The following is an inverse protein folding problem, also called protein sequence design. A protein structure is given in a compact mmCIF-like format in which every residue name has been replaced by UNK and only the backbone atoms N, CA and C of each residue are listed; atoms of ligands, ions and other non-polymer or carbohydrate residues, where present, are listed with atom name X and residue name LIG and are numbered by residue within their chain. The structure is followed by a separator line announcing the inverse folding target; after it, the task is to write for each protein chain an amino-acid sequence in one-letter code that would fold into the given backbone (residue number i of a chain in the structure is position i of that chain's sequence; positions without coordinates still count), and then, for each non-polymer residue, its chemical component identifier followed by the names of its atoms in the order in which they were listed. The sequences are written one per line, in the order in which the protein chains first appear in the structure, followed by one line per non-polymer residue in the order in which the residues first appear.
data_IF_998571977405
#
_entry.id   IF_998571977405
#
_cell.length_a   1.000
_cell.length_b   1.000
_cell.length_c   1.000
_cell.angle_alpha   90.00
_cell.angle_beta   90.00
_cell.angle_gamma   90.00
#
_symmetry.space_group_name_H-M   'P 1'
#
loop_
_entity.id
_entity.type
_entity.pdbx_description
1 polymer ?
#
# COMPACT_ATOMS: atom_id res chain seq x y z
N UNK A 1 65.60 -17.37 52.32
CA UNK A 1 64.03 -17.79 51.99
C UNK A 1 63.80 -16.38 52.61
N UNK A 2 64.02 -15.54 53.84
CA UNK A 2 62.98 -14.40 54.22
C UNK A 2 63.22 -13.14 53.11
N UNK A 3 64.55 -12.56 52.72
CA UNK A 3 64.82 -11.62 51.50
C UNK A 3 63.83 -11.77 50.36
N UNK A 4 63.93 -13.35 50.09
CA UNK A 4 63.24 -13.67 48.58
C UNK A 4 60.82 -13.37 48.61
N UNK A 5 60.78 -13.47 49.97
CA UNK A 5 59.67 -13.49 50.31
C UNK A 5 59.31 -12.11 50.56
N UNK A 6 59.99 -11.00 51.23
CA UNK A 6 60.20 -9.38 51.15
C UNK A 6 60.16 -8.99 49.65
N UNK A 7 60.00 -9.44 49.14
CA UNK A 7 60.65 -9.03 47.62
C UNK A 7 59.76 -8.69 47.17
N UNK A 8 58.98 -10.56 46.77
CA UNK A 8 57.39 -10.74 46.46
C UNK A 8 56.46 -9.56 47.00
N UNK A 9 56.42 -9.56 48.54
CA UNK A 9 55.73 -8.44 49.13
C UNK A 9 55.67 -6.89 48.70
N UNK A 10 56.73 -6.69 48.14
CA UNK A 10 56.63 -5.53 47.55
C UNK A 10 56.47 -5.34 46.37
N UNK A 11 56.93 -6.10 45.41
CA UNK A 11 56.38 -6.55 43.76
C UNK A 11 54.85 -6.68 44.19
N UNK A 12 54.11 -7.41 44.89
CA UNK A 12 52.48 -7.48 44.88
C UNK A 12 52.04 -5.75 45.64
N UNK A 13 52.42 -5.22 46.44
CA UNK A 13 52.31 -4.00 46.88
C UNK A 13 52.12 -3.10 46.27
N UNK A 14 53.55 -2.80 45.29
CA UNK A 14 53.49 -2.40 43.95
C UNK A 14 52.54 -2.16 42.90
N UNK A 15 52.28 -3.63 42.98
CA UNK A 15 51.32 -3.86 41.47
C UNK A 15 49.96 -3.97 42.12
N UNK A 16 49.50 -3.72 43.40
CA UNK A 16 48.00 -3.47 43.49
C UNK A 16 48.04 -1.91 43.78
N UNK A 17 48.96 -1.14 44.42
CA UNK A 17 49.21 0.26 44.28
C UNK A 17 49.25 0.80 43.23
N UNK A 18 49.68 0.45 41.99
CA UNK A 18 49.06 0.69 40.34
C UNK A 18 47.87 0.51 39.44
N UNK A 19 47.64 -0.23 39.67
CA UNK A 19 46.35 -1.02 39.52
C UNK A 19 44.92 -0.08 40.08
N UNK A 20 45.00 0.60 41.65
CA UNK A 20 44.14 1.40 42.33
C UNK A 20 44.49 2.95 41.70
N UNK A 21 46.02 3.22 41.10
CA UNK A 21 46.22 4.51 40.68
C UNK A 21 45.61 4.50 39.46
N UNK A 22 45.92 3.55 38.85
CA UNK A 22 45.45 3.76 36.59
C UNK A 22 43.71 3.74 36.65
N UNK A 23 43.29 2.50 37.49
CA UNK A 23 41.39 1.82 37.26
C UNK A 23 41.03 3.39 37.03
N UNK A 24 40.66 4.82 37.98
CA UNK A 24 39.86 5.26 37.39
C UNK A 24 39.87 6.36 36.31
N UNK A 25 41.47 6.24 35.78
CA UNK A 25 41.74 7.16 34.23
C UNK A 25 41.25 6.58 33.69
N UNK A 26 41.52 5.10 33.57
CA UNK A 26 40.90 4.01 32.59
C UNK A 26 39.35 4.51 32.32
N UNK A 27 38.82 4.20 33.66
CA UNK A 27 36.80 4.39 33.50
C UNK A 27 36.54 5.34 32.94
N UNK A 28 37.31 6.73 32.78
CA UNK A 28 37.21 7.77 32.48
C UNK A 28 37.05 7.81 30.81
N UNK A 29 38.33 7.50 30.36
CA UNK A 29 38.54 7.52 29.04
C UNK A 29 37.59 6.48 28.04
N UNK A 30 37.10 5.24 28.97
CA UNK A 30 36.70 4.18 28.43
C UNK A 30 34.84 4.63 28.14
N UNK A 31 34.53 5.71 29.25
CA UNK A 31 33.66 6.52 29.04
C UNK A 31 33.21 7.68 28.08
N UNK A 32 34.00 8.02 27.75
CA UNK A 32 34.09 9.43 27.02
C UNK A 32 34.44 8.49 25.70
N UNK A 33 34.90 7.43 25.22
CA UNK A 33 35.26 6.81 24.05
C UNK A 33 33.51 6.26 23.87
N UNK A 34 32.86 5.72 24.85
CA UNK A 34 31.60 5.50 24.71
C UNK A 34 30.45 6.34 23.95
N UNK A 35 31.36 7.34 24.67
CA UNK A 35 29.98 8.63 24.72
C UNK A 35 29.98 8.92 22.91
N UNK A 36 31.50 9.01 22.88
CA UNK A 36 31.79 9.48 21.49
C UNK A 36 31.20 8.89 19.98
N UNK A 37 30.81 7.30 20.85
CA UNK A 37 30.69 6.21 19.91
C UNK A 37 29.29 6.07 19.62
N UNK A 38 28.48 6.72 20.69
CA UNK A 38 27.20 6.70 21.05
C UNK A 38 26.58 8.16 20.34
N UNK A 39 27.09 8.98 19.78
CA UNK A 39 26.98 10.27 19.31
C UNK A 39 27.17 10.15 17.67
N UNK A 40 27.73 9.52 17.28
CA UNK A 40 28.65 9.23 15.83
C UNK A 40 27.17 8.63 15.42
N UNK A 41 26.45 7.31 16.40
CA UNK A 41 25.87 5.86 15.88
C UNK A 41 24.46 6.89 16.01
N UNK A 42 24.36 7.63 17.11
CA UNK A 42 23.01 8.60 16.93
C UNK A 42 23.00 9.78 15.78
N UNK A 43 24.41 10.41 15.17
CA UNK A 43 24.05 10.70 13.43
C UNK A 43 23.96 10.25 12.38
N UNK A 44 24.69 9.05 12.59
CA UNK A 44 24.50 7.94 11.10
C UNK A 44 22.96 7.53 11.51
N UNK A 45 22.17 7.57 12.56
CA UNK A 45 20.83 6.79 12.43
C UNK A 45 19.84 7.80 11.88
N UNK A 46 20.39 9.65 12.15
CA UNK A 46 19.52 10.20 12.15
C UNK A 46 19.71 10.33 10.60
N UNK A 47 21.01 10.87 9.60
CA UNK A 47 20.90 10.80 8.13
C UNK A 47 20.51 9.61 7.53
N UNK A 48 20.58 8.45 7.84
CA UNK A 48 19.64 6.93 7.44
C UNK A 48 18.52 7.51 7.35
N UNK A 49 18.02 7.83 8.48
CA UNK A 49 16.39 7.69 8.13
C UNK A 49 15.89 9.47 7.43
N UNK A 50 16.70 10.14 7.73
CA UNK A 50 16.67 11.40 6.58
C UNK A 50 16.76 10.82 4.73
N UNK A 51 18.04 10.25 4.85
CA UNK A 51 17.71 9.27 3.43
C UNK A 51 16.89 8.87 3.28
N UNK A 52 16.57 7.86 3.94
CA UNK A 52 14.87 6.79 3.74
C UNK A 52 13.62 7.77 3.62
N UNK A 53 13.63 8.91 4.24
CA UNK A 53 12.53 9.71 4.19
C UNK A 53 12.45 10.45 2.77
N UNK A 54 13.34 11.14 2.49
CA UNK A 54 13.85 11.62 1.15
C UNK A 54 13.44 10.49 -0.33
N UNK A 55 13.99 9.33 0.05
CA UNK A 55 13.91 8.05 -0.72
C UNK A 55 12.17 7.81 -0.88
N UNK A 56 11.80 7.60 0.16
CA UNK A 56 10.30 7.27 0.46
C UNK A 56 9.67 8.49 -0.33
N UNK A 57 9.56 9.53 -0.15
CA UNK A 57 9.24 11.23 -0.82
C UNK A 57 9.48 10.85 -2.08
N UNK A 58 10.58 10.48 -2.83
CA UNK A 58 10.68 10.89 -4.44
C UNK A 58 9.91 9.32 -4.87
N UNK A 59 9.95 8.48 -4.32
CA UNK A 59 9.20 7.22 -4.96
C UNK A 59 7.55 7.70 -4.79
N UNK A 60 6.69 8.47 -3.89
CA UNK A 60 5.89 8.76 -3.66
C UNK A 60 5.26 9.50 -5.22
N UNK A 61 6.10 10.61 -5.18
CA UNK A 61 6.03 11.56 -6.14
C UNK A 61 6.02 10.54 -7.36
N UNK A 62 6.94 9.71 -7.74
CA UNK A 62 7.26 9.02 -8.78
C UNK A 62 6.02 7.84 -9.09
N UNK A 63 5.75 7.59 -8.38
CA UNK A 63 4.21 6.72 -8.03
C UNK A 63 2.76 7.70 -8.29
N UNK A 64 2.67 8.99 -7.82
CA UNK A 64 1.93 9.50 -8.22
C UNK A 64 1.64 10.41 -9.51
N UNK A 65 2.53 10.26 -10.09
CA UNK A 65 2.83 10.77 -11.56
C UNK A 65 2.35 9.68 -12.20
N UNK A 66 2.97 8.89 -12.42
CA UNK A 66 2.59 7.29 -13.06
C UNK A 66 1.31 7.24 -12.88
N UNK A 67 0.69 7.31 -12.21
CA UNK A 67 -1.17 7.37 -11.78
C UNK A 67 -1.40 8.05 -12.66
N UNK A 68 -0.99 9.76 -12.40
CA UNK A 68 -1.80 10.89 -13.29
C UNK A 68 -1.37 10.21 -14.91
N UNK A 69 -0.30 9.96 -15.11
CA UNK A 69 -0.58 9.65 -16.74
C UNK A 69 -1.20 8.28 -17.09
N UNK A 70 -1.71 7.57 -16.13
CA UNK A 70 -2.49 5.98 -16.44
C UNK A 70 -3.56 6.58 -16.65
N UNK A 71 -4.18 7.34 -15.61
CA UNK A 71 -5.51 8.56 -15.43
C UNK A 71 -6.08 8.57 -17.04
N UNK A 72 -4.89 9.72 -17.22
CA UNK A 72 -4.43 10.32 -18.91
C UNK A 72 -5.08 9.30 -19.84
N UNK A 73 -4.33 8.22 -19.64
CA UNK A 73 -4.33 7.22 -20.85
C UNK A 73 -5.67 6.62 -20.72
N UNK A 74 -6.07 6.57 -19.65
CA UNK A 74 -7.30 6.12 -19.45
C UNK A 74 -8.22 6.19 -19.80
N UNK A 75 -8.10 7.93 -19.63
CA UNK A 75 -9.45 8.79 -19.89
C UNK A 75 -9.26 9.16 -21.94
N UNK A 76 -8.23 9.39 -22.21
CA UNK A 76 -8.10 9.59 -23.21
C UNK A 76 -8.51 8.33 -24.79
N UNK A 77 -8.27 6.98 -23.87
CA UNK A 77 -8.57 5.81 -24.40
C UNK A 77 -10.16 5.81 -24.26
N UNK A 78 -10.90 6.09 -23.05
CA UNK A 78 -12.09 6.09 -23.02
C UNK A 78 -12.95 6.77 -24.08
N UNK A 79 -12.50 8.59 -23.99
CA UNK A 79 -12.48 9.45 -25.30
C UNK A 79 -12.93 8.81 -26.67
N UNK A 80 -11.47 8.35 -26.69
CA UNK A 80 -11.69 7.82 -28.60
C UNK A 80 -12.55 6.45 -28.91
N UNK A 81 -13.06 5.60 -27.54
CA UNK A 81 -13.80 4.64 -27.45
C UNK A 81 -15.19 4.86 -27.51
N UNK A 82 -15.70 6.52 -27.08
CA UNK A 82 -17.02 6.97 -26.97
C UNK A 82 -17.25 7.50 -28.19
N UNK A 83 -16.26 8.18 -28.75
CA UNK A 83 -16.34 8.52 -30.03
C UNK A 83 -16.56 7.87 -31.12
N UNK A 84 -15.46 7.23 -30.92
CA UNK A 84 -16.07 5.63 -32.31
C UNK A 84 -17.03 4.69 -32.08
N UNK A 85 -17.60 4.70 -30.51
CA UNK A 85 -19.06 4.35 -30.67
C UNK A 85 -20.27 5.72 -30.40
N UNK A 86 -19.77 6.70 -31.30
CA UNK A 86 -20.59 7.75 -31.73
C UNK A 86 -21.44 8.55 -30.44
N UNK A 87 -21.06 8.30 -29.16
CA UNK A 87 -21.60 8.93 -27.88
C UNK A 87 -21.71 8.56 -26.66
N UNK A 88 -22.26 9.22 -25.91
CA UNK A 88 -21.78 8.76 -23.84
C UNK A 88 -23.00 7.80 -23.96
N UNK A 89 -23.99 7.87 -24.67
CA UNK A 89 -25.06 6.47 -24.44
C UNK A 89 -24.59 5.03 -25.23
N UNK A 90 -23.97 5.09 -26.20
CA UNK A 90 -23.80 3.84 -27.02
C UNK A 90 -22.23 3.42 -25.91
N UNK A 91 -21.42 4.30 -25.41
CA UNK A 91 -20.66 4.03 -24.80
C UNK A 91 -20.80 2.99 -23.63
N UNK A 92 -21.90 3.94 -22.62
CA UNK A 92 -22.16 3.31 -21.60
C UNK A 92 -23.24 2.14 -21.69
N UNK A 93 -23.66 1.67 -22.72
CA UNK A 93 -24.13 0.31 -23.32
C UNK A 93 -23.36 -0.78 -23.43
N UNK A 94 -22.42 -0.20 -24.33
CA UNK A 94 -20.91 -1.14 -24.41
C UNK A 94 -20.37 -1.81 -23.27
N UNK A 95 -20.29 -0.67 -22.53
CA UNK A 95 -19.05 -0.61 -21.07
C UNK A 95 -20.42 -1.89 -20.18
N UNK A 96 -21.59 -1.55 -19.89
CA UNK A 96 -22.64 -2.97 -19.54
C UNK A 96 -22.19 -4.06 -19.89
N UNK A 97 -22.26 -3.70 -21.38
CA UNK A 97 -22.40 -5.61 -22.12
C UNK A 97 -20.75 -6.43 -21.68
N UNK A 98 -19.36 -5.65 -22.27
CA UNK A 98 -18.29 -5.99 -21.32
C UNK A 98 -18.36 -6.47 -20.25
N UNK A 99 -19.01 -5.47 -19.18
CA UNK A 99 -19.10 -5.66 -17.70
C UNK A 99 -19.73 -7.16 -17.80
N UNK A 100 -20.93 -7.20 -17.78
CA UNK A 100 -21.52 -8.20 -18.19
C UNK A 100 -20.89 -10.13 -18.80
N UNK A 101 -20.14 -9.43 -19.72
CA UNK A 101 -19.14 -11.31 -20.15
C UNK A 101 -18.13 -11.53 -19.01
N UNK A 102 -17.68 -10.18 -18.84
CA UNK A 102 -16.16 -10.19 -18.01
C UNK A 102 -16.58 -10.97 -16.74
N UNK A 103 -18.10 -10.50 -16.16
CA UNK A 103 -17.88 -11.30 -14.96
C UNK A 103 -18.98 -12.53 -15.19
N UNK A 104 -19.39 -13.16 -16.09
CA UNK A 104 -20.10 -14.48 -16.21
C UNK A 104 -18.43 -14.99 -16.32
N UNK A 105 -17.36 -14.61 -17.23
CA UNK A 105 -16.34 -15.61 -17.71
C UNK A 105 -15.33 -15.67 -15.86
N UNK A 106 -16.10 -14.98 -15.38
CA UNK A 106 -15.30 -15.00 -13.38
C UNK A 106 -15.81 -15.84 -13.19
N UNK A 107 -17.03 -16.54 -13.07
CA UNK A 107 -18.00 -17.39 -12.22
C UNK A 107 -19.26 -16.61 -11.32
N UNK A 108 -18.91 -15.23 -11.05
CA UNK A 108 -19.72 -14.18 -10.12
C UNK A 108 -21.18 -13.81 -11.10
N UNK A 109 -21.96 -15.08 -10.48
CA UNK A 109 -23.66 -14.59 -10.57
C UNK A 109 -24.15 -13.60 -9.98
N UNK A 110 -23.79 -12.20 -10.76
CA UNK A 110 -24.99 -11.07 -10.11
C UNK A 110 -26.17 -11.35 -10.35
N UNK A 111 -27.41 -10.76 -9.48
CA UNK A 111 -28.81 -10.61 -9.56
C UNK A 111 -29.16 -9.46 -10.08
N UNK A 112 -29.49 -9.44 -11.26
CA UNK A 112 -29.99 -8.20 -11.65
C UNK A 112 -30.70 -7.00 -11.03
N UNK A 113 -30.52 -6.68 -10.05
CA UNK A 113 -31.58 -5.94 -9.07
C UNK A 113 -32.12 -4.64 -10.86
N UNK A 114 -33.81 -4.89 -11.10
CA UNK A 114 -34.15 -4.08 -11.90
C UNK A 114 -34.50 -2.73 -11.01
N UNK A 115 -33.97 -1.91 -11.17
CA UNK A 115 -33.99 -0.46 -11.10
C UNK A 115 -35.02 0.25 -12.04
N UNK A 116 -36.17 0.33 -12.21
CA UNK A 116 -37.32 0.61 -13.26
C UNK A 116 -37.04 2.12 -13.07
N UNK A 117 -36.23 2.75 -14.59
CA UNK A 117 -36.16 3.96 -15.54
C UNK A 117 -37.16 3.83 -16.72
N UNK A 118 -37.76 3.99 -16.85
CA UNK A 118 -39.04 4.50 -17.85
C UNK A 118 -38.94 4.52 -19.18
N UNK A 119 -37.89 3.82 -19.73
CA UNK A 119 -38.08 2.74 -20.49
C UNK A 119 -37.90 1.26 -21.41
N UNK A 120 -37.38 0.64 -20.62
CA UNK A 120 -37.07 -0.93 -20.83
C UNK A 120 -38.71 -1.76 -20.61
N UNK A 121 -39.84 -1.64 -20.57
CA UNK A 121 -40.50 -2.46 -20.57
C UNK A 121 -40.98 -2.97 -21.91
N UNK A 122 -40.94 -4.06 -22.52
CA UNK A 122 -41.47 -4.25 -23.79
C UNK A 122 -43.13 -3.83 -23.68
N UNK A 123 -43.60 -3.21 -24.36
CA UNK A 123 -45.08 -2.89 -24.96
C UNK A 123 -45.88 -3.69 -25.52
N UNK A 124 -45.33 -5.10 -25.48
CA UNK A 124 -45.85 -5.97 -26.30
C UNK A 124 -46.86 -7.09 -25.98
N UNK A 125 -47.61 -6.89 -24.49
CA UNK A 125 -48.71 -7.65 -24.50
C UNK A 125 -49.71 -6.81 -23.62
N UNK A 126 -49.93 -6.22 -23.38
CA UNK A 126 -51.27 -5.24 -22.72
C UNK A 126 -52.13 -4.65 -23.72
N UNK A 127 -52.38 -5.30 -24.64
CA UNK A 127 -53.43 -4.79 -25.68
C UNK A 127 -54.46 -6.53 -25.68
N UNK A 128 -54.02 -7.16 -25.91
CA UNK A 128 -54.72 -8.48 -26.38
C UNK A 128 -55.85 -8.73 -25.50
N UNK A 129 -57.17 -7.62 -25.78
CA UNK A 129 -58.54 -7.75 -25.04
C UNK A 129 -59.00 -9.15 -25.57
N UNK A 130 -58.92 -9.94 -23.88
CA UNK A 130 -59.51 -11.06 -23.66
C UNK A 130 -60.76 -11.26 -24.93
N UNK A 131 -60.80 -11.86 -26.03
CA UNK A 131 -62.87 -12.22 -26.52
C UNK A 131 -63.29 -12.60 -25.90
N UNK A 132 -64.64 -12.30 -25.44
CA UNK A 132 -65.13 -13.31 -24.49
C UNK A 132 -65.43 -14.64 -24.71
N UNK A 133 -65.86 -15.62 -24.39
CA UNK A 133 -66.39 -17.07 -24.81
C UNK A 133 -67.69 -16.69 -25.88
N UNK A 134 -67.58 -17.75 -26.60
CA UNK A 134 -68.43 -18.64 -27.44
C UNK A 134 -69.61 -19.32 -26.69
N UNK A 135 -70.68 -18.44 -26.40
CA UNK A 135 -72.07 -19.30 -25.44
C UNK A 135 -73.00 -19.73 -26.91
N UNK A 136 -73.27 -20.89 -27.01
CA UNK A 136 -74.76 -21.48 -27.13
C UNK A 136 -75.11 -21.59 -29.11
N UNK A 137 -74.74 -22.73 -29.34
CA UNK A 137 -75.29 -23.20 -30.48
C UNK A 137 -76.79 -23.12 -30.94
N UNK A 138 -76.58 -22.42 -32.20
CA UNK A 138 -77.93 -22.64 -33.24
C UNK A 138 -79.46 -23.11 -32.64
N UNK A 139 -80.82 -23.44 -33.33
CA UNK A 139 -80.90 -22.71 -34.67
C UNK A 139 -81.66 -21.37 -35.11
#
# INVERSE_FOLDING_TARGET
MVSFVIVCLMLFVGSVAGCMRYGPEYSVWQQGMSGQAELARAEQNRQIKTTEARASLESAKLNAQAEVERAKGAAEANRVLADSLGGPDRYLRWRWIMMLETNERAGSHREIIYAPTDGNLPMTEAGRAVAPPAEGRTP
#
